data_IF_712163143269
#
_entry.id   IF_712163143269
#
_cell.length_a   1.000
_cell.length_b   1.000
_cell.length_c   1.000
_cell.angle_alpha   90.00
_cell.angle_beta   90.00
_cell.angle_gamma   90.00
#
_symmetry.space_group_name_H-M   'P 1'
#
loop_
_entity.id
_entity.type
_entity.pdbx_description
1 polymer ?
#
# COMPACT_ATOMS: atom_id res chain seq x y z
N UNK A 1 1.10 0.74 -19.60
CA UNK A 1 0.33 2.31 -19.08
C UNK A 1 -1.00 2.21 -18.03
N UNK A 2 -0.75 2.68 -17.22
CA UNK A 2 -2.63 2.94 -16.53
C UNK A 2 -3.25 3.54 -17.06
N UNK A 3 -3.22 4.55 -18.13
CA UNK A 3 -4.11 5.04 -19.15
C UNK A 3 -4.66 3.96 -20.10
N UNK A 4 -4.06 2.73 -19.86
CA UNK A 4 -5.21 1.23 -21.21
C UNK A 4 -5.93 1.16 -20.21
N UNK A 5 -6.08 0.77 -18.71
CA UNK A 5 -7.20 0.30 -18.03
C UNK A 5 -8.59 1.24 -18.11
N UNK A 6 -8.59 2.65 -18.30
CA UNK A 6 -9.64 3.77 -18.32
C UNK A 6 -10.05 3.55 -19.63
N UNK A 7 -11.92 3.69 -19.59
CA UNK A 7 -12.46 3.37 -20.50
C UNK A 7 -12.36 4.72 -21.67
N UNK A 8 -12.22 4.67 -22.93
CA UNK A 8 -11.96 5.93 -23.66
C UNK A 8 -13.28 6.85 -23.16
N UNK A 9 -14.17 6.28 -23.21
CA UNK A 9 -15.70 6.74 -22.74
C UNK A 9 -15.91 8.16 -21.67
N UNK A 10 -14.68 7.64 -20.75
CA UNK A 10 -14.55 8.36 -19.59
C UNK A 10 -13.71 8.98 -19.25
N UNK A 11 -12.54 8.79 -20.52
CA UNK A 11 -11.42 9.48 -20.75
C UNK A 11 -11.54 11.01 -21.03
N UNK A 12 -12.12 11.66 -20.17
CA UNK A 12 -11.80 13.33 -20.17
C UNK A 12 -10.81 13.62 -20.51
N UNK A 13 -10.46 14.38 -21.43
CA UNK A 13 -8.60 14.97 -21.61
C UNK A 13 -8.68 16.49 -21.14
N UNK A 14 -7.71 16.17 -19.86
CA UNK A 14 -8.19 17.55 -19.10
C UNK A 14 -6.29 18.39 -19.18
N UNK A 15 -6.25 19.18 -19.83
CA UNK A 15 -5.37 20.23 -19.58
C UNK A 15 -4.71 21.08 -18.44
N UNK A 16 -5.50 20.40 -17.08
CA UNK A 16 -5.00 20.87 -16.30
C UNK A 16 -3.66 20.40 -16.08
N UNK A 17 -2.34 21.38 -14.84
CA UNK A 17 -1.70 20.91 -14.96
C UNK A 17 -1.88 20.28 -13.68
N UNK A 18 -1.44 18.95 -12.92
CA UNK A 18 -1.13 18.84 -11.81
C UNK A 18 -0.39 19.24 -10.77
N UNK A 19 -0.14 20.17 -9.65
CA UNK A 19 0.35 20.29 -8.53
C UNK A 19 1.27 19.16 -8.49
N UNK A 20 2.92 19.50 -7.94
CA UNK A 20 3.55 18.33 -7.32
C UNK A 20 4.02 19.53 -6.00
N UNK A 21 3.42 18.43 -4.97
CA UNK A 21 3.90 18.41 -4.01
C UNK A 21 5.04 17.16 -2.87
N UNK A 22 5.81 17.95 -2.70
CA UNK A 22 6.79 16.99 -1.83
C UNK A 22 7.18 17.28 -0.41
N UNK A 23 6.63 16.73 0.61
CA UNK A 23 6.50 17.17 2.06
C UNK A 23 7.59 16.79 2.42
N UNK A 24 8.59 17.57 3.31
CA UNK A 24 9.80 17.69 4.16
C UNK A 24 9.00 17.01 6.05
N UNK A 25 10.14 16.50 6.69
CA UNK A 25 10.20 16.28 7.87
C UNK A 25 9.19 15.26 8.04
N UNK A 26 9.30 14.00 7.32
CA UNK A 26 9.22 12.87 7.70
C UNK A 26 9.85 11.89 7.79
N UNK A 27 9.28 10.58 8.46
CA UNK A 27 10.06 9.59 9.00
C UNK A 27 10.90 8.71 7.83
N UNK A 28 12.62 8.93 7.93
CA UNK A 28 13.20 8.30 7.06
C UNK A 28 13.07 6.50 7.22
N UNK A 29 13.16 5.83 5.81
CA UNK A 29 13.07 4.53 6.71
C UNK A 29 14.61 3.97 6.02
N UNK A 30 15.11 3.33 6.99
CA UNK A 30 16.32 3.65 7.14
C UNK A 30 16.82 1.57 6.79
N UNK A 31 15.79 0.68 6.93
CA UNK A 31 15.53 -0.96 6.84
C UNK A 31 14.92 -0.65 5.37
N UNK A 32 15.58 -0.83 3.76
CA UNK A 32 14.99 -1.49 2.49
C UNK A 32 13.73 -2.49 2.74
N UNK A 33 13.91 -3.31 3.81
CA UNK A 33 12.97 -4.11 4.47
C UNK A 33 11.16 -3.86 4.68
N UNK A 34 11.23 -2.70 5.17
CA UNK A 34 10.07 -1.82 5.45
C UNK A 34 9.50 -0.81 4.79
N UNK A 35 10.26 -0.33 3.60
CA UNK A 35 9.54 0.59 2.57
C UNK A 35 7.73 0.38 2.27
N UNK A 36 7.28 -0.87 2.21
CA UNK A 36 5.61 -0.90 1.94
C UNK A 36 4.89 -0.19 3.09
N UNK A 37 5.71 -0.68 4.39
CA UNK A 37 4.95 -0.03 5.72
C UNK A 37 4.76 1.30 5.81
N UNK A 38 5.90 2.26 5.38
CA UNK A 38 6.14 3.54 5.24
C UNK A 38 5.04 4.04 4.37
N UNK A 39 5.57 2.93 3.09
CA UNK A 39 4.57 3.56 1.94
C UNK A 39 2.94 4.23 2.15
N UNK A 40 2.25 2.52 2.97
CA UNK A 40 1.13 2.72 3.86
C UNK A 40 0.51 4.07 4.48
N UNK A 41 1.89 3.82 5.40
CA UNK A 41 1.19 4.97 6.60
C UNK A 41 1.66 6.28 6.21
N UNK A 42 1.90 6.12 5.24
CA UNK A 42 1.98 8.13 4.53
C UNK A 42 0.91 8.23 3.99
N UNK A 43 0.47 6.93 3.14
CA UNK A 43 -0.99 7.57 2.43
C UNK A 43 -1.95 7.52 3.37
N UNK A 44 -1.76 6.83 4.07
CA UNK A 44 -3.10 6.94 5.58
C UNK A 44 -3.02 8.18 6.70
N UNK A 45 -1.76 8.53 7.21
CA UNK A 45 -1.29 10.17 7.43
C UNK A 45 -1.67 11.30 6.38
N UNK A 46 -1.28 11.04 5.35
CA UNK A 46 -1.85 12.13 3.94
C UNK A 46 -3.24 12.21 3.84
N UNK A 47 -4.09 10.95 4.07
CA UNK A 47 -5.74 11.06 3.59
C UNK A 47 -6.39 11.18 4.62
N UNK A 48 -5.59 10.83 6.13
CA UNK A 48 -6.49 11.29 7.49
C UNK A 48 -6.12 12.57 7.50
N UNK A 49 -5.11 13.23 7.17
CA UNK A 49 -4.65 14.41 7.64
C UNK A 49 -4.01 14.36 9.04
N UNK A 50 -3.66 13.49 9.24
CA UNK A 50 -2.48 12.87 10.74
C UNK A 50 -0.89 13.63 10.57
N UNK A 51 -0.64 13.69 11.62
CA UNK A 51 1.05 13.56 11.55
C UNK A 51 1.23 11.83 11.36
N UNK A 52 3.37 12.40 11.29
CA UNK A 52 4.00 10.84 10.55
C UNK A 52 4.10 10.53 12.42
N UNK A 53 3.45 11.49 13.40
CA UNK A 53 4.14 10.78 14.87
C UNK A 53 3.81 9.38 15.15
N UNK A 54 4.92 8.68 15.17
CA UNK A 54 4.94 7.09 15.85
C UNK A 54 5.34 6.43 14.54
N UNK A 55 5.70 6.67 13.37
CA UNK A 55 6.49 6.19 12.13
C UNK A 55 7.69 6.35 12.78
N UNK A 56 8.45 4.82 12.80
CA UNK A 56 9.86 4.94 12.90
C UNK A 56 10.25 3.50 12.85
N UNK A 57 11.73 3.46 12.35
CA UNK A 57 12.37 1.89 12.31
C UNK A 57 12.02 1.39 13.63
N UNK A 58 12.06 1.47 15.03
CA UNK A 58 12.14 0.96 16.17
C UNK A 58 10.36 0.34 16.54
N UNK A 59 9.61 0.82 15.79
CA UNK A 59 8.30 0.20 15.90
C UNK A 59 7.52 -0.52 14.84
N UNK A 60 8.25 -0.83 13.57
CA UNK A 60 7.98 -1.52 12.40
C UNK A 60 7.58 -2.74 12.89
N UNK A 61 8.26 -3.29 13.61
CA UNK A 61 7.19 -4.84 13.70
C UNK A 61 5.72 -5.15 14.47
N UNK A 62 5.65 -3.71 15.36
CA UNK A 62 4.39 -3.45 15.61
C UNK A 62 3.48 -2.93 14.45
N UNK A 63 3.86 -2.29 13.82
CA UNK A 63 2.79 -1.69 12.70
C UNK A 63 2.70 -2.65 11.71
N UNK A 64 3.54 -3.34 11.56
CA UNK A 64 3.23 -4.48 10.54
C UNK A 64 2.61 -5.41 11.44
N UNK A 65 2.23 -6.01 12.27
CA UNK A 65 1.18 -6.84 13.42
C UNK A 65 -0.14 -6.10 13.04
N UNK A 66 0.15 -4.74 13.27
CA UNK A 66 -1.32 -4.07 13.17
C UNK A 66 -1.76 -3.99 11.99
N UNK A 67 -0.91 -3.72 11.10
CA UNK A 67 -1.84 -3.33 9.94
C UNK A 67 -1.91 -5.08 9.32
N UNK A 68 -1.32 -5.87 9.37
CA UNK A 68 -1.80 -7.27 9.03
C UNK A 68 -3.04 -7.50 9.83
N UNK A 69 -3.46 -7.10 10.76
CA UNK A 69 -4.38 -7.80 11.41
C UNK A 69 -5.48 -6.88 11.18
N UNK A 70 -5.76 -5.68 10.87
CA UNK A 70 -6.43 -4.42 9.92
C UNK A 70 -6.70 -5.32 8.84
N UNK A 71 -5.86 -5.74 7.79
CA UNK A 71 -6.02 -6.23 6.74
C UNK A 71 -6.92 -7.46 6.66
N UNK A 72 -6.30 -8.48 7.92
CA UNK A 72 -7.33 -9.68 7.66
C UNK A 72 -8.47 -9.50 8.35
N UNK A 73 -8.60 -8.66 9.04
CA UNK A 73 -9.74 -8.69 9.78
C UNK A 73 -11.27 -7.59 8.88
N UNK A 74 -10.67 -7.18 8.04
CA UNK A 74 -10.98 -6.61 6.49
C UNK A 74 -11.56 -7.68 5.63
N UNK A 75 -10.49 -8.10 5.15
CA UNK A 75 -10.54 -9.51 4.60
C UNK A 75 -11.56 -10.46 5.00
N UNK A 76 -11.98 -10.55 6.37
CA UNK A 76 -12.70 -11.72 6.73
C UNK A 76 -14.25 -11.27 6.70
N UNK A 77 -14.02 -9.97 6.86
CA UNK A 77 -15.92 -9.43 6.02
C UNK A 77 -16.51 -9.47 4.90
N UNK A 78 -15.20 -9.62 4.17
CA UNK A 78 -15.50 -9.59 2.63
C UNK A 78 -15.16 -11.21 2.41
N UNK A 79 -14.84 -12.29 3.15
CA UNK A 79 -14.22 -13.52 2.76
C UNK A 79 -15.75 -14.50 1.90
N UNK A 80 -16.83 -13.66 2.41
CA UNK A 80 -17.91 -14.39 1.44
C UNK A 80 -18.55 -13.99 0.23
N UNK A 81 -17.45 -13.00 -0.58
CA UNK A 81 -17.85 -12.21 -1.89
C UNK A 81 -16.50 -12.77 -2.98
N UNK A 82 -15.42 -12.93 -2.07
CA UNK A 82 -13.94 -13.39 -2.79
C UNK A 82 -13.95 -15.05 -2.80
N UNK A 83 -14.32 -15.51 -4.25
CA UNK A 83 -14.12 -16.89 -4.55
C UNK A 83 -12.67 -17.46 -4.28
N UNK A 84 -12.60 -18.13 -3.26
CA UNK A 84 -10.87 -18.40 -2.78
C UNK A 84 -10.22 -19.07 -3.44
N UNK A 85 -11.02 -19.62 -4.72
CA UNK A 85 -10.32 -20.22 -5.64
C UNK A 85 -9.50 -19.94 -6.61
N UNK A 86 -9.27 -18.29 -6.80
CA UNK A 86 -8.14 -17.83 -7.59
C UNK A 86 -7.02 -17.80 -7.01
N UNK A 87 -6.45 -17.80 -5.50
CA UNK A 87 -6.27 -17.41 -4.67
C UNK A 87 -4.90 -18.42 -4.25
N UNK A 88 -4.55 -19.56 -4.96
CA UNK A 88 -3.56 -20.25 -4.92
C UNK A 88 -2.67 -21.08 -6.08
N UNK A 89 -3.56 -21.35 -7.37
CA UNK A 89 -3.10 -21.74 -8.75
C UNK A 89 -2.32 -21.08 -9.88
N UNK A 90 -2.69 -19.67 -9.99
CA UNK A 90 -1.96 -19.36 -10.87
C UNK A 90 -0.79 -18.28 -10.57
N UNK A 91 -0.01 -17.98 -9.02
CA UNK A 91 1.16 -17.49 -9.05
C UNK A 91 1.74 -18.09 -8.07
N UNK A 92 2.97 -19.06 -9.29
CA UNK A 92 4.39 -19.34 -8.29
C UNK A 92 4.76 -18.29 -7.75
N UNK A 93 5.03 -18.49 -6.35
CA UNK A 93 6.16 -17.69 -5.45
C UNK A 93 7.75 -18.36 -6.27
N UNK A 94 8.33 -17.66 -6.92
CA UNK A 94 9.52 -18.35 -7.23
C UNK A 94 10.11 -18.58 -5.43
N UNK A 95 11.03 -19.47 -5.82
CA UNK A 95 12.02 -20.04 -4.63
C UNK A 95 12.92 -19.15 -4.45
N UNK A 96 13.12 -18.60 -3.86
CA UNK A 96 14.14 -17.84 -3.23
C UNK A 96 15.52 -18.72 -3.12
N UNK A 97 16.24 -19.13 -4.40
CA UNK A 97 17.56 -19.94 -3.73
C UNK A 97 18.50 -19.54 -2.95
N UNK A 98 18.78 -19.35 -1.26
CA UNK A 98 19.72 -19.34 -0.82
C UNK A 98 21.19 -20.27 -1.59
N UNK A 99 22.00 -19.88 -2.29
CA UNK A 99 23.17 -20.29 -2.46
C UNK A 99 24.00 -19.30 -1.37
#
# INVERSE_FOLDING_TARGET
MLSAFVPVQVRKKSYARLGVKRISNVPENDDAGDCAIYSIKYIECLALRQSFDGLCDKNMQALRTKLAAKMFDELGEYAGTLNSDIRRKDFPIPQLDDS
#
